data_IF_561858444572
#
_entry.id   IF_561858444572
#
_cell.length_a   1.000
_cell.length_b   1.000
_cell.length_c   1.000
_cell.angle_alpha   90.00
_cell.angle_beta   90.00
_cell.angle_gamma   90.00
#
_symmetry.space_group_name_H-M   'P 1'
#
loop_
_entity.id
_entity.type
_entity.pdbx_description
1 polymer ?
#
# COMPACT_ATOMS: atom_id res chain seq x y z
N UNK A 1 4.47 21.02 9.31
CA UNK A 1 3.53 20.43 7.92
C UNK A 1 2.03 20.92 8.54
N UNK A 2 1.60 21.58 7.51
CA UNK A 2 0.04 21.68 7.70
C UNK A 2 -0.79 20.50 6.58
N UNK A 3 -1.86 19.76 7.22
CA UNK A 3 -2.30 19.06 6.45
C UNK A 3 -4.02 19.34 6.07
N UNK A 4 -4.36 19.63 4.98
CA UNK A 4 -5.88 20.04 4.15
C UNK A 4 -6.65 19.20 3.63
N UNK A 5 -7.53 18.20 3.88
CA UNK A 5 -8.42 17.45 4.00
C UNK A 5 -9.62 17.29 3.54
N UNK A 6 -10.04 16.29 3.13
CA UNK A 6 -11.37 16.49 2.73
C UNK A 6 -12.46 16.58 3.86
N UNK A 7 -13.39 17.71 3.69
CA UNK A 7 -14.77 17.29 4.83
C UNK A 7 -15.51 16.70 4.13
N UNK A 8 -15.65 16.48 2.84
CA UNK A 8 -15.88 15.85 1.89
C UNK A 8 -15.85 15.10 0.62
N UNK A 9 -15.15 13.87 0.87
CA UNK A 9 -14.57 13.45 -0.54
C UNK A 9 -15.11 12.68 -1.17
N UNK A 10 -16.42 12.02 -1.64
CA UNK A 10 -17.00 11.68 -2.56
C UNK A 10 -18.68 12.15 -1.99
N UNK A 11 -19.36 12.16 -3.07
CA UNK A 11 -21.03 12.31 -2.74
C UNK A 11 -21.67 11.03 -2.45
N UNK A 12 -22.62 11.18 -1.56
CA UNK A 12 -23.28 9.35 -1.36
C UNK A 12 -23.62 8.95 -2.44
N UNK A 13 -24.32 9.26 -3.17
CA UNK A 13 -24.47 8.14 -4.81
C UNK A 13 -23.07 7.71 -5.15
N UNK A 14 -21.85 8.24 -5.39
CA UNK A 14 -20.48 7.27 -5.81
C UNK A 14 -19.80 6.85 -4.37
N UNK A 15 -20.34 6.79 -3.41
CA UNK A 15 -20.09 5.59 -2.09
C UNK A 15 -20.38 5.20 -1.81
N UNK A 16 -19.52 3.46 -2.37
CA UNK A 16 -19.98 2.04 -1.90
C UNK A 16 -19.90 2.17 -0.05
N UNK A 17 -19.19 2.39 0.21
CA UNK A 17 -19.40 2.08 1.78
C UNK A 17 -19.88 3.10 2.86
N UNK A 18 -19.94 2.83 4.03
CA UNK A 18 -21.10 3.39 5.24
C UNK A 18 -20.19 4.67 5.90
N UNK A 19 -19.08 4.78 5.70
CA UNK A 19 -18.06 6.13 6.34
C UNK A 19 -16.81 6.45 5.66
N UNK A 20 -16.96 7.75 4.95
CA UNK A 20 -15.62 8.02 4.42
C UNK A 20 -14.70 8.63 5.07
N UNK A 21 -14.96 8.72 7.09
CA UNK A 21 -14.19 8.78 8.04
C UNK A 21 -13.64 7.50 8.60
N UNK A 22 -12.39 8.06 8.86
CA UNK A 22 -11.30 7.29 9.44
C UNK A 22 -12.22 7.72 11.25
N UNK A 23 -12.21 5.99 11.69
CA UNK A 23 -12.83 5.67 12.92
C UNK A 23 -11.94 5.04 13.72
N UNK A 24 -10.68 4.61 13.47
CA UNK A 24 -9.66 4.31 14.53
C UNK A 24 -9.06 5.52 15.23
N UNK A 25 -9.00 5.22 16.32
CA UNK A 25 -8.14 5.88 17.21
C UNK A 25 -6.91 6.08 16.90
N UNK A 26 -6.27 6.26 15.87
CA UNK A 26 -5.09 6.43 15.24
C UNK A 26 -4.49 7.90 15.54
N UNK A 27 -3.83 8.65 16.35
CA UNK A 27 -3.50 9.81 16.85
C UNK A 27 -2.00 10.33 15.54
N UNK A 28 -3.01 11.27 14.73
CA UNK A 28 -1.88 11.88 13.68
C UNK A 28 -1.46 12.59 14.29
N UNK A 29 0.30 13.00 14.14
CA UNK A 29 1.10 14.05 14.47
C UNK A 29 0.88 15.85 14.77
N UNK A 30 -0.44 15.96 13.60
CA UNK A 30 -1.13 16.83 13.31
C UNK A 30 -2.94 17.30 13.24
N UNK A 31 -3.19 18.01 13.64
CA UNK A 31 -4.57 18.05 13.63
C UNK A 31 -5.23 18.29 11.80
N UNK A 32 -5.46 17.43 11.25
CA UNK A 32 -5.81 17.86 9.79
C UNK A 32 -7.06 18.69 9.73
N UNK A 33 -7.41 20.04 9.14
CA UNK A 33 -7.95 20.97 8.49
C UNK A 33 -9.10 20.33 7.65
N UNK A 34 -10.37 19.68 7.84
CA UNK A 34 -11.52 19.49 7.03
C UNK A 34 -12.15 20.40 5.92
N UNK A 35 -11.62 21.50 5.80
CA UNK A 35 -12.13 22.16 4.61
C UNK A 35 -12.57 21.80 3.63
N UNK A 36 -12.07 20.72 2.45
CA UNK A 36 -12.58 20.13 1.04
C UNK A 36 -13.56 19.67 0.91
N UNK A 37 -14.53 19.97 -0.08
CA UNK A 37 -15.49 19.54 -0.64
C UNK A 37 -15.47 19.49 -1.94
N UNK A 38 -15.30 18.19 -2.25
CA UNK A 38 -14.36 17.59 -3.93
C UNK A 38 -15.89 18.03 -4.72
N UNK A 39 -16.90 18.70 -4.49
CA UNK A 39 -17.61 19.30 -5.44
C UNK A 39 -18.64 20.24 -4.85
N UNK A 40 -17.79 21.00 -3.59
CA UNK A 40 -18.05 22.21 -3.23
C UNK A 40 -17.41 23.79 -3.66
N UNK A 41 -17.72 24.53 -4.38
CA UNK A 41 -17.28 25.68 -5.01
C UNK A 41 -16.58 26.72 -3.66
N UNK A 42 -17.60 26.56 -2.54
CA UNK A 42 -17.53 27.87 -1.71
C UNK A 42 -16.15 26.92 -0.76
N UNK A 43 -16.04 25.80 -0.94
CA UNK A 43 -14.83 25.46 0.01
C UNK A 43 -13.40 25.27 -0.84
N UNK A 44 -13.51 25.13 -2.15
CA UNK A 44 -12.43 25.61 -2.81
C UNK A 44 -11.73 26.66 -2.55
N UNK A 45 -12.93 27.83 -2.45
CA UNK A 45 -12.27 29.20 -2.26
C UNK A 45 -11.83 29.25 -0.53
N UNK A 46 -12.43 28.69 0.02
CA UNK A 46 -11.47 28.28 1.08
C UNK A 46 -10.32 28.24 1.97
N UNK A 47 -10.28 26.83 0.77
CA UNK A 47 -8.69 25.95 0.80
C UNK A 47 -7.97 26.73 0.38
N UNK A 48 -8.09 27.74 -0.83
CA UNK A 48 -7.20 28.36 -1.22
C UNK A 48 -7.01 29.88 -0.52
N UNK A 49 -8.14 30.17 -0.09
CA UNK A 49 -7.62 31.39 1.06
C UNK A 49 -6.64 30.76 2.39
N UNK A 50 -7.30 29.37 3.02
CA UNK A 50 -6.51 29.01 3.96
C UNK A 50 -4.63 28.81 3.37
N UNK A 51 -4.46 28.05 2.29
CA UNK A 51 -3.08 27.99 2.09
C UNK A 51 -2.41 29.20 1.48
N UNK A 52 -3.07 30.50 1.28
CA UNK A 52 -2.38 32.00 1.09
C UNK A 52 -1.92 32.42 2.52
N UNK A 53 -3.07 32.19 3.46
CA UNK A 53 -2.20 32.23 5.04
C UNK A 53 -1.30 32.05 5.24
N UNK A 54 -1.18 30.49 5.18
CA UNK A 54 0.21 30.33 5.55
C UNK A 54 1.39 29.79 4.76
N UNK A 55 1.24 30.73 3.85
CA UNK A 55 2.31 30.87 2.88
C UNK A 55 3.27 29.81 2.60
N UNK A 56 2.86 29.19 2.40
CA UNK A 56 3.84 27.70 2.66
C UNK A 56 4.80 27.51 1.35
N UNK A 57 6.13 27.26 1.61
CA UNK A 57 6.91 26.74 0.79
C UNK A 57 6.55 25.64 -0.41
N UNK A 58 6.25 24.95 0.00
CA UNK A 58 5.70 23.67 -1.15
C UNK A 58 4.02 23.23 -0.67
N UNK A 59 3.32 22.96 -1.88
CA UNK A 59 1.76 22.85 -1.85
C UNK A 59 1.88 21.08 -2.40
N UNK A 60 1.97 20.01 -1.72
CA UNK A 60 1.60 18.90 -1.86
C UNK A 60 0.32 18.42 -2.44
N UNK A 61 -0.11 18.23 -3.42
CA UNK A 61 -1.34 17.80 -4.43
C UNK A 61 -1.26 16.36 -4.07
N UNK A 62 -1.86 15.13 -3.12
CA UNK A 62 -1.85 14.16 -3.72
C UNK A 62 -2.94 13.10 -4.38
N UNK A 63 -2.71 13.17 -5.56
CA UNK A 63 -3.49 12.65 -6.69
C UNK A 63 -3.92 11.23 -7.12
N UNK A 64 -5.06 10.36 -6.91
CA UNK A 64 -5.76 9.31 -6.99
C UNK A 64 -6.12 9.54 -8.27
N UNK A 65 -7.70 9.94 -8.52
CA UNK A 65 -8.89 9.75 -8.57
C UNK A 65 -9.13 11.26 -9.94
N UNK A 66 -9.55 10.98 -11.10
CA UNK A 66 -9.16 12.80 -12.27
C UNK A 66 -10.97 13.66 -12.15
N UNK A 67 -11.32 12.74 -10.75
CA UNK A 67 -12.56 13.30 -10.03
C UNK A 67 -12.69 14.51 -9.45
N UNK A 68 -11.57 14.72 -9.00
CA UNK A 68 -10.56 15.53 -7.46
C UNK A 68 -9.99 16.89 -8.81
N UNK A 69 -10.06 16.86 -9.66
CA UNK A 69 -9.11 17.66 -10.52
C UNK A 69 -9.75 18.95 -10.36
N UNK A 70 -11.09 19.29 -10.78
CA UNK A 70 -11.73 20.61 -10.78
C UNK A 70 -11.54 21.13 -9.12
N UNK A 71 -11.48 20.25 -8.33
CA UNK A 71 -11.27 21.17 -6.70
C UNK A 71 -9.69 21.50 -6.76
N UNK A 72 -8.93 20.79 -7.15
CA UNK A 72 -7.15 20.98 -7.02
C UNK A 72 -7.17 22.46 -7.98
N UNK A 73 -7.50 22.42 -9.32
CA UNK A 73 -7.50 22.90 -9.96
C UNK A 73 -7.96 24.77 -9.50
N UNK A 74 -8.93 24.71 -8.85
CA UNK A 74 -10.04 25.77 -8.24
C UNK A 74 -8.65 26.15 -6.94
N UNK A 75 -8.38 25.53 -5.59
CA UNK A 75 -8.13 25.78 -5.00
C UNK A 75 -6.72 26.67 -4.99
N UNK A 76 -6.14 26.21 -5.89
CA UNK A 76 -4.98 26.68 -6.73
C UNK A 76 -5.17 27.95 -7.15
N UNK A 77 -6.09 28.17 -8.35
CA UNK A 77 -6.55 29.66 -8.65
C UNK A 77 -6.86 30.54 -7.11
N UNK A 78 -7.62 30.18 -6.54
CA UNK A 78 -7.91 30.79 -5.41
C UNK A 78 -6.91 31.41 -4.58
N UNK A 79 -5.64 30.24 -4.34
CA UNK A 79 -4.55 30.39 -3.37
C UNK A 79 -4.00 31.53 -3.98
N UNK A 80 -3.80 31.49 -5.40
CA UNK A 80 -2.97 32.62 -6.01
C UNK A 80 -3.52 34.02 -6.48
N UNK A 81 -4.76 33.75 -5.93
CA UNK A 81 -5.96 35.06 -6.12
C UNK A 81 -5.51 35.82 -4.77
N UNK A 82 -5.67 35.00 -3.73
CA UNK A 82 -5.60 35.03 -2.64
C UNK A 82 -4.30 35.86 -2.12
N UNK A 83 -3.11 35.35 -2.57
CA UNK A 83 -1.71 36.24 -2.53
C UNK A 83 -1.46 37.24 -3.19
N UNK A 84 -2.35 37.79 -3.81
CA UNK A 84 -2.33 39.41 -5.04
C UNK A 84 -0.81 38.83 -5.71
N UNK A 85 -0.61 39.99 -7.13
CA UNK A 85 0.38 39.83 -7.50
C UNK A 85 1.66 40.36 -7.59
N UNK A 86 2.68 39.68 -7.78
CA UNK A 86 3.95 40.42 -7.10
C UNK A 86 4.39 39.07 -5.99
N UNK A 87 3.48 38.17 -5.14
CA UNK A 87 4.05 37.84 -4.38
C UNK A 87 4.35 35.97 -4.71
N UNK A 88 5.74 35.91 -4.66
CA UNK A 88 6.18 34.49 -4.68
C UNK A 88 4.99 33.22 -4.24
N UNK A 89 5.17 32.48 -5.26
CA UNK A 89 3.76 31.46 -4.99
C UNK A 89 4.65 29.90 -4.47
N UNK A 90 3.99 29.28 -4.12
CA UNK A 90 4.78 27.96 -3.60
C UNK A 90 5.26 27.02 -4.26
N UNK A 91 5.82 26.15 -4.42
CA UNK A 91 6.71 25.33 -5.38
C UNK A 91 5.38 24.20 -5.51
N UNK A 92 4.40 23.84 -6.15
CA UNK A 92 3.41 23.10 -6.23
C UNK A 92 4.01 21.78 -6.32
N UNK A 93 4.04 20.33 -6.07
CA UNK A 93 4.57 19.47 -6.13
C UNK A 93 3.00 18.68 -6.35
N UNK A 94 2.73 17.62 -7.59
CA UNK A 94 1.96 16.78 -7.84
C UNK A 94 2.45 15.35 -7.26
N UNK A 95 1.68 14.55 -6.44
CA UNK A 95 1.90 13.09 -5.81
C UNK A 95 1.18 12.19 -6.46
N UNK A 96 1.57 11.59 -7.43
CA UNK A 96 0.49 11.07 -8.26
C UNK A 96 0.61 9.40 -8.12
N UNK A 97 -0.65 8.84 -7.41
CA UNK A 97 -0.94 7.76 -7.06
C UNK A 97 -1.05 6.62 -8.83
N UNK A 98 -1.51 7.21 -9.53
CA UNK A 98 -1.68 7.30 -10.75
C UNK A 98 -1.78 8.23 -11.66
N UNK A 99 -1.63 8.03 -12.99
CA UNK A 99 -1.81 9.17 -13.81
C UNK A 99 -3.24 8.94 -14.68
N UNK A 100 -3.33 7.96 -15.03
CA UNK A 100 -4.85 7.82 -15.53
C UNK A 100 -5.57 6.59 -14.74
N UNK A 101 -6.84 6.26 -14.64
CA UNK A 101 -7.79 5.71 -13.39
C UNK A 101 -7.91 4.21 -14.74
N UNK A 102 -7.86 3.15 -14.17
CA UNK A 102 -8.01 1.86 -14.74
C UNK A 102 -10.00 1.79 -16.09
N UNK A 103 -10.22 2.41 -15.28
CA UNK A 103 -10.90 3.22 -16.38
C UNK A 103 -11.19 4.49 -16.65
N UNK A 104 -11.24 4.38 -17.99
CA UNK A 104 -11.39 6.21 -18.42
C UNK A 104 -12.62 6.49 -18.51
N UNK A 105 -12.87 7.80 -17.98
CA UNK A 105 -14.13 8.73 -17.90
C UNK A 105 -13.85 10.18 -19.32
N UNK A 106 -15.24 10.11 -20.00
CA UNK A 106 -14.90 10.85 -20.77
C UNK A 106 -14.23 12.21 -20.23
N UNK A 107 -13.38 13.38 -21.11
CA UNK A 107 -12.36 14.32 -20.62
C UNK A 107 -11.50 14.07 -19.96
N UNK A 108 -11.34 12.33 -19.05
CA UNK A 108 -10.04 12.49 -18.45
C UNK A 108 -8.64 13.18 -18.60
N UNK A 109 -8.58 12.51 -19.69
CA UNK A 109 -7.06 12.93 -20.35
C UNK A 109 -7.08 14.77 -20.54
N UNK A 110 -7.91 15.34 -20.71
CA UNK A 110 -7.90 16.89 -21.05
C UNK A 110 -7.50 17.84 -19.44
N UNK A 111 -8.37 16.54 -18.51
CA UNK A 111 -8.41 17.03 -16.98
C UNK A 111 -7.21 16.96 -16.26
N UNK A 112 -6.83 15.75 -16.97
CA UNK A 112 -4.82 15.52 -16.06
C UNK A 112 -3.84 16.16 -17.03
N UNK A 113 -4.14 16.74 -18.06
CA UNK A 113 -3.27 17.41 -18.42
C UNK A 113 -3.32 18.85 -18.14
N UNK A 114 -4.34 19.11 -17.58
CA UNK A 114 -4.39 20.66 -17.17
C UNK A 114 -3.74 20.58 -15.58
N UNK A 115 -3.87 19.77 -15.06
CA UNK A 115 -3.45 19.18 -13.45
C UNK A 115 -2.26 19.48 -13.81
N UNK A 116 -1.28 18.19 -14.35
CA UNK A 116 0.21 18.34 -14.82
C UNK A 116 0.57 19.50 -15.29
N UNK A 117 0.10 20.67 -16.16
CA UNK A 117 0.62 21.59 -16.35
C UNK A 117 0.72 22.58 -15.38
N UNK A 118 -0.09 22.13 -14.02
CA UNK A 118 0.31 23.26 -12.79
C UNK A 118 1.52 22.91 -11.76
N UNK A 119 1.83 21.56 -12.17
CA UNK A 119 2.88 20.63 -11.43
C UNK A 119 3.87 21.59 -11.82
N UNK A 120 4.86 21.91 -10.71
CA UNK A 120 6.49 22.40 -10.77
C UNK A 120 7.63 21.24 -11.22
N UNK A 121 6.74 20.25 -9.92
CA UNK A 121 7.90 19.01 -10.07
C UNK A 121 6.85 17.73 -9.43
N UNK A 122 6.96 16.16 -9.56
CA UNK A 122 6.30 15.29 -9.05
C UNK A 122 6.78 14.21 -8.46
N UNK A 123 5.77 13.44 -7.46
CA UNK A 123 6.18 12.36 -7.18
C UNK A 123 5.46 11.17 -7.03
N UNK A 124 5.79 10.28 -7.58
CA UNK A 124 5.44 8.80 -7.83
C UNK A 124 5.62 7.78 -7.03
N UNK A 125 4.82 6.88 -6.74
CA UNK A 125 5.09 5.32 -6.23
C UNK A 125 5.95 4.46 -6.47
N UNK A 126 6.49 4.22 -8.13
CA UNK A 126 6.51 3.13 -8.81
C UNK A 126 7.08 3.64 -10.24
N UNK A 127 8.13 2.80 -10.65
CA UNK A 127 8.13 3.07 -12.79
C UNK A 127 7.06 3.63 -13.43
N UNK A 128 6.16 2.49 -13.36
CA UNK A 128 5.05 2.40 -13.77
C UNK A 128 3.87 3.85 -13.98
N UNK A 129 4.16 4.51 -13.08
CA UNK A 129 3.18 5.74 -12.92
C UNK A 129 4.53 6.59 -13.34
N UNK A 130 5.76 6.84 -13.06
CA UNK A 130 6.52 7.33 -13.42
C UNK A 130 6.84 7.46 -15.20
N UNK A 131 6.59 6.86 -15.69
CA UNK A 131 6.90 6.32 -17.01
C UNK A 131 5.43 6.96 -17.97
N UNK A 132 4.19 6.35 -17.65
CA UNK A 132 3.02 7.50 -17.68
C UNK A 132 2.96 8.95 -17.57
N UNK A 133 3.59 9.31 -16.66
CA UNK A 133 3.79 10.64 -16.59
C UNK A 133 4.81 11.22 -17.34
N UNK A 134 5.95 10.43 -17.82
CA UNK A 134 6.59 11.41 -18.84
C UNK A 134 6.07 11.12 -20.35
N UNK A 135 5.61 10.17 -20.73
CA UNK A 135 4.45 10.65 -21.73
C UNK A 135 3.38 11.63 -21.67
N UNK A 136 3.57 12.77 -20.58
CA UNK A 136 2.63 13.43 -20.98
C UNK A 136 3.67 14.84 -20.75
N UNK A 137 4.54 14.37 -19.81
CA UNK A 137 5.12 15.78 -19.78
C UNK A 137 7.11 14.97 -19.37
N UNK A 138 7.52 14.82 -20.68
CA UNK A 138 8.68 14.48 -20.73
C UNK A 138 9.82 14.81 -20.15
N UNK A 139 9.78 16.19 -19.85
CA UNK A 139 10.92 16.65 -18.73
C UNK A 139 10.69 17.31 -17.32
N UNK A 140 9.80 16.54 -16.95
CA UNK A 140 9.09 16.81 -15.76
C UNK A 140 10.36 16.55 -14.48
N UNK A 141 10.19 17.44 -13.72
CA UNK A 141 11.56 16.87 -12.43
C UNK A 141 10.30 16.00 -11.70
N UNK A 142 10.99 14.33 -11.61
CA UNK A 142 10.07 13.40 -10.96
C UNK A 142 11.01 12.92 -9.85
N UNK A 143 10.43 12.58 -8.26
CA UNK A 143 10.97 12.20 -7.74
C UNK A 143 10.18 10.78 -7.75
N UNK A 144 10.62 9.93 -8.41
CA UNK A 144 10.33 7.70 -7.50
C UNK A 144 10.69 7.44 -6.52
N UNK A 145 9.86 7.89 -5.51
CA UNK A 145 9.88 7.02 -4.29
C UNK A 145 9.35 5.45 -4.04
N UNK A 146 8.97 5.03 -2.87
CA UNK A 146 8.28 3.97 -2.63
C UNK A 146 7.00 4.40 -1.56
N UNK A 147 6.50 2.87 -1.61
CA UNK A 147 5.43 2.93 -0.13
C UNK A 147 6.42 2.93 0.96
N UNK A 148 5.81 3.33 2.01
CA UNK A 148 6.75 3.36 3.39
C UNK A 148 6.34 2.34 4.00
N UNK A 149 7.08 1.60 4.95
CA UNK A 149 6.69 0.99 6.08
C UNK A 149 5.37 1.33 6.63
N UNK A 150 4.48 0.75 6.65
CA UNK A 150 3.16 0.62 7.57
C UNK A 150 3.10 0.90 9.37
N UNK A 151 3.23 1.86 9.97
CA UNK A 151 3.59 1.79 11.22
C UNK A 151 1.80 2.11 12.35
N UNK A 152 1.81 2.31 11.63
CA UNK A 152 -0.29 2.37 12.19
C UNK A 152 -0.39 0.90 13.04
N UNK A 153 0.52 0.04 12.64
CA UNK A 153 -0.77 -1.68 14.04
C UNK A 153 -0.10 -1.14 15.08
N UNK A 154 -0.48 -1.88 16.41
CA UNK A 154 -0.12 -2.29 17.37
C UNK A 154 1.06 -3.02 17.10
N UNK A 155 2.10 -3.09 18.49
CA UNK A 155 3.67 -3.94 18.46
C UNK A 155 3.43 -5.67 18.16
N UNK A 156 4.16 -6.08 17.69
CA UNK A 156 4.30 -7.57 17.34
C UNK A 156 4.00 -8.22 18.73
N UNK A 157 3.62 -9.29 19.29
CA UNK A 157 3.47 -10.29 20.41
C UNK A 157 4.11 -11.19 20.33
N UNK A 158 4.35 -11.98 21.17
CA UNK A 158 5.08 -13.53 21.47
C UNK A 158 3.85 -14.50 20.37
N UNK A 159 5.07 -15.03 19.50
CA UNK A 159 4.28 -15.91 18.79
C UNK A 159 3.43 -17.02 19.38
N UNK A 160 3.99 -17.58 20.46
CA UNK A 160 2.69 -18.61 21.18
C UNK A 160 1.48 -17.98 21.53
N UNK A 161 1.67 -16.63 22.38
CA UNK A 161 0.74 -16.07 22.81
C UNK A 161 -0.37 -15.76 21.96
N UNK A 162 0.15 -15.19 20.30
CA UNK A 162 -0.50 -15.19 19.21
C UNK A 162 -0.89 -16.28 18.74
N UNK A 163 -0.72 -17.04 18.25
CA UNK A 163 -1.47 -18.52 18.11
C UNK A 163 -2.54 -18.92 19.25
N UNK A 164 -2.20 -18.96 20.06
CA UNK A 164 -3.36 -19.26 21.65
C UNK A 164 -4.18 -18.09 21.57
N UNK A 165 -4.29 -17.07 21.09
CA UNK A 165 -5.18 -16.03 21.17
C UNK A 165 -5.87 -16.44 19.79
N UNK A 166 -5.54 -17.04 18.69
CA UNK A 166 -6.47 -17.16 17.48
C UNK A 166 -7.01 -18.46 17.41
N UNK A 167 -6.53 -19.33 18.51
CA UNK A 167 -6.96 -20.75 18.47
C UNK A 167 -6.32 -21.64 17.70
N UNK A 168 -4.99 -21.52 17.40
CA UNK A 168 -3.68 -21.60 16.75
C UNK A 168 -2.75 -23.29 17.50
N UNK A 169 -2.55 -24.36 16.90
CA UNK A 169 -1.77 -24.94 16.98
C UNK A 169 -0.22 -24.68 16.98
N UNK A 170 0.41 -25.29 18.10
CA UNK A 170 1.78 -24.29 18.13
C UNK A 170 2.48 -25.37 17.15
N UNK A 171 2.62 -25.04 15.52
CA UNK A 171 3.59 -25.47 14.50
C UNK A 171 4.14 -24.26 13.98
N UNK A 172 4.89 -24.53 12.83
CA UNK A 172 5.42 -23.76 11.67
C UNK A 172 4.42 -23.47 11.30
N UNK A 173 3.76 -22.00 10.90
CA UNK A 173 3.04 -21.45 10.62
C UNK A 173 3.19 -20.32 9.29
N UNK A 174 2.55 -20.33 8.17
CA UNK A 174 2.27 -19.45 7.05
C UNK A 174 1.24 -18.66 6.59
N UNK A 175 1.30 -17.28 6.89
CA UNK A 175 0.05 -16.31 6.54
C UNK A 175 0.32 -16.20 5.11
N UNK A 176 -1.33 -16.40 4.92
CA UNK A 176 -1.77 -15.41 3.73
C UNK A 176 -2.42 -13.86 4.19
N UNK A 177 -2.12 -13.14 3.79
CA UNK A 177 -3.52 -11.79 4.49
C UNK A 177 -3.97 -11.21 3.30
N UNK A 178 -4.84 -10.57 3.80
CA UNK A 178 -5.69 -8.93 3.26
C UNK A 178 -6.69 -10.28 2.43
N UNK A 179 -7.23 -8.80 1.12
CA UNK A 179 -8.47 -9.46 0.94
C UNK A 179 -7.93 -10.53 -0.13
N UNK A 180 -8.95 -11.76 -0.20
CA UNK A 180 -8.79 -12.66 -0.52
C UNK A 180 -9.72 -12.24 -2.25
N UNK A 181 -8.64 -12.35 -3.37
CA UNK A 181 -8.76 -12.07 -4.98
C UNK A 181 -8.13 -13.01 -5.37
N UNK A 182 -8.94 -13.67 -6.61
CA UNK A 182 -8.08 -14.70 -7.96
C UNK A 182 -6.71 -14.46 -8.06
N UNK A 183 -6.55 -12.96 -8.18
CA UNK A 183 -5.12 -12.66 -8.70
C UNK A 183 -4.07 -12.65 -7.67
N UNK A 184 -4.65 -12.97 -6.43
CA UNK A 184 -3.61 -13.26 -5.22
C UNK A 184 -3.42 -14.64 -5.15
N UNK A 185 -3.92 -15.70 -5.65
CA UNK A 185 -3.17 -17.00 -6.07
C UNK A 185 -3.00 -17.75 -4.91
N UNK A 186 -4.02 -17.70 -3.69
CA UNK A 186 -4.53 -18.33 -2.46
C UNK A 186 -4.61 -19.52 -2.64
N UNK A 187 -5.55 -20.36 -4.54
CA UNK A 187 -5.63 -21.55 -4.93
C UNK A 187 -4.49 -22.10 -4.96
N UNK A 188 -3.10 -21.58 -5.70
CA UNK A 188 -1.59 -22.07 -6.01
C UNK A 188 -1.31 -22.47 -4.56
N UNK A 189 -1.67 -21.90 -3.35
CA UNK A 189 -0.58 -22.13 -1.82
C UNK A 189 -1.63 -23.39 -1.53
N UNK A 190 -2.96 -23.20 -1.37
CA UNK A 190 -3.55 -24.37 -1.33
C UNK A 190 -3.18 -25.75 -2.01
N UNK A 191 -2.93 -25.69 -3.39
CA UNK A 191 -2.33 -26.47 -4.18
C UNK A 191 -1.18 -26.95 -3.73
N UNK A 192 -0.16 -26.27 -3.30
CA UNK A 192 1.63 -26.45 -2.72
C UNK A 192 1.49 -26.99 -1.12
N UNK A 193 0.33 -27.30 -0.69
CA UNK A 193 0.05 -27.87 0.95
C UNK A 193 0.63 -29.11 0.76
N UNK A 194 -0.28 -30.10 0.22
CA UNK A 194 0.43 -31.46 -0.01
C UNK A 194 1.80 -31.55 0.24
N UNK A 195 2.49 -31.01 -0.87
CA UNK A 195 3.97 -31.07 -1.23
C UNK A 195 4.43 -30.80 0.15
N UNK A 196 4.32 -29.55 0.99
CA UNK A 196 4.86 -28.87 1.93
C UNK A 196 4.80 -30.13 3.08
N UNK A 197 3.53 -30.40 3.00
CA UNK A 197 3.43 -31.24 4.22
C UNK A 197 4.24 -32.65 4.38
N UNK A 198 4.74 -33.00 3.60
CA UNK A 198 5.65 -34.18 3.04
C UNK A 198 6.73 -33.66 3.79
N UNK A 199 7.48 -33.07 3.88
CA UNK A 199 8.48 -32.11 4.27
C UNK A 199 8.57 -31.79 6.25
N UNK A 200 7.26 -30.57 5.86
CA UNK A 200 7.46 -29.67 7.31
C UNK A 200 5.62 -29.79 7.47
N UNK A 201 5.34 -30.04 8.72
CA UNK A 201 4.14 -30.04 10.20
C UNK A 201 3.38 -28.70 9.81
N UNK A 202 3.54 -28.15 9.09
CA UNK A 202 3.24 -26.56 8.21
C UNK A 202 1.90 -26.60 8.59
N UNK A 203 1.05 -25.33 9.58
CA UNK A 203 -0.24 -24.78 9.33
C UNK A 203 0.33 -23.64 8.06
N UNK A 204 -1.02 -23.15 7.61
CA UNK A 204 -1.56 -22.10 7.02
C UNK A 204 -2.97 -21.55 7.31
N UNK A 205 -2.58 -19.88 8.19
CA UNK A 205 -3.30 -18.88 8.38
C UNK A 205 -3.64 -18.01 7.06
N UNK A 206 -5.20 -18.08 6.59
CA UNK A 206 -5.71 -17.62 5.91
C UNK A 206 -6.37 -16.22 6.62
N UNK A 207 -6.11 -14.83 6.35
CA UNK A 207 -6.74 -13.89 6.95
C UNK A 207 -7.16 -12.77 6.44
N UNK A 208 -8.42 -12.29 6.18
CA UNK A 208 -9.09 -11.22 5.70
C UNK A 208 -10.21 -11.81 4.09
N UNK A 209 -10.99 -10.56 4.26
CA UNK A 209 -12.21 -11.16 3.40
C UNK A 209 -12.26 -11.25 2.56
N UNK A 210 -13.11 -12.55 1.73
CA UNK A 210 -13.29 -12.71 0.43
C UNK A 210 -14.45 -12.24 -0.41
N UNK A 211 -13.58 -12.22 -1.25
CA UNK A 211 -14.49 -11.30 -2.57
C UNK A 211 -14.89 -11.93 -3.75
N UNK A 212 -13.81 -13.17 -3.59
CA UNK A 212 -13.66 -13.88 -5.02
C UNK A 212 -13.62 -15.43 -4.41
N UNK A 213 -14.11 -16.66 -4.82
CA UNK A 213 -13.89 -17.79 -5.26
C UNK A 213 -13.47 -18.42 -3.67
N UNK A 214 -14.53 -18.19 -3.20
CA UNK A 214 -14.64 -18.91 -1.23
C UNK A 214 -14.90 -20.52 -1.84
N UNK A 215 -16.20 -20.52 -2.37
CA UNK A 215 -16.51 -22.08 -2.51
C UNK A 215 -15.38 -23.22 -3.21
N UNK A 216 -14.61 -22.33 -4.12
CA UNK A 216 -13.58 -23.05 -4.83
C UNK A 216 -12.34 -23.30 -4.01
N UNK A 217 -12.10 -22.83 -3.25
CA UNK A 217 -10.96 -22.70 -2.18
C UNK A 217 -11.24 -23.73 -0.80
N UNK A 218 -12.76 -24.10 -0.38
CA UNK A 218 -13.42 -25.08 0.33
C UNK A 218 -13.05 -25.83 -0.16
N UNK A 219 -13.64 -25.96 -1.36
CA UNK A 219 -13.85 -27.30 -2.15
C UNK A 219 -12.14 -27.63 -2.36
N UNK A 220 -11.53 -27.13 -2.81
CA UNK A 220 -9.90 -27.60 -3.09
C UNK A 220 -9.55 -27.86 -2.19
N UNK A 221 -9.39 -27.45 -0.65
CA UNK A 221 -9.04 -27.74 0.64
C UNK A 221 -9.70 -29.57 1.20
N UNK A 222 -10.43 -29.65 0.75
CA UNK A 222 -11.18 -30.88 0.77
C UNK A 222 -10.85 -31.78 0.01
N UNK A 223 -10.81 -31.78 -1.65
CA UNK A 223 -10.01 -32.52 -2.23
C UNK A 223 -9.29 -33.01 -2.09
N UNK A 224 -7.87 -31.84 -1.43
CA UNK A 224 -6.47 -32.03 -1.18
C UNK A 224 -6.52 -32.92 -0.13
N UNK A 225 -7.24 -33.25 0.92
CA UNK A 225 -7.04 -33.26 2.05
C UNK A 225 -6.63 -32.47 3.30
N UNK A 226 -6.24 -31.24 3.04
CA UNK A 226 -5.75 -30.39 4.02
C UNK A 226 -6.59 -29.39 4.52
N UNK A 227 -7.32 -29.73 5.46
CA UNK A 227 -8.37 -29.11 6.01
C UNK A 227 -7.90 -28.85 7.00
N UNK A 228 -7.06 -30.20 7.68
CA UNK A 228 -6.63 -30.04 9.32
C UNK A 228 -5.11 -29.12 9.29
N UNK A 229 -4.87 -28.66 7.71
CA UNK A 229 -3.74 -27.85 8.15
C UNK A 229 -4.09 -26.20 8.04
N UNK A 230 -5.58 -25.77 7.67
CA UNK A 230 -5.84 -24.49 7.13
C UNK A 230 -6.85 -23.59 8.17
N UNK A 231 -6.83 -22.65 8.62
CA UNK A 231 -7.31 -21.82 9.20
C UNK A 231 -7.84 -20.84 8.61
N UNK A 232 -8.75 -20.33 8.49
CA UNK A 232 -9.90 -19.28 7.81
C UNK A 232 -10.16 -18.54 8.45
N UNK A 233 -10.04 -17.14 8.63
CA UNK A 233 -10.77 -16.02 9.27
C UNK A 233 -11.07 -15.31 8.02
N UNK A 234 -12.58 -15.07 7.76
CA UNK A 234 -13.14 -14.60 6.62
C UNK A 234 -13.54 -13.30 6.95
N UNK A 235 -13.55 -12.84 7.74
CA UNK A 235 -14.06 -11.16 8.58
C UNK A 235 -13.23 -10.05 8.06
N UNK A 236 -13.11 -8.94 7.76
CA UNK A 236 -12.26 -7.92 7.96
C UNK A 236 -11.47 -7.85 9.31
N UNK A 237 -10.03 -8.01 9.17
CA UNK A 237 -9.12 -7.32 10.06
C UNK A 237 -9.31 -6.15 10.56
N UNK A 238 -9.23 -6.24 11.56
CA UNK A 238 -8.97 -4.46 11.95
C UNK A 238 -7.66 -4.29 12.45
N UNK A 239 -7.41 -3.14 11.91
CA UNK A 239 -6.09 -2.75 12.38
C UNK A 239 -5.46 -3.05 13.51
N UNK A 240 -5.99 -2.76 14.73
CA UNK A 240 -5.87 -3.15 16.37
C UNK A 240 -5.47 -4.82 16.22
N UNK A 241 -6.28 -5.86 15.10
CA UNK A 241 -5.69 -7.28 15.60
C UNK A 241 -4.57 -7.72 14.36
N UNK A 242 -4.32 -6.73 13.58
CA UNK A 242 -2.99 -7.13 12.21
C UNK A 242 -2.32 -7.50 13.19
N UNK A 243 -1.75 -6.98 14.72
CA UNK A 243 -0.43 -7.81 15.02
C UNK A 243 -0.64 -9.02 15.51
N UNK A 244 -2.14 -9.47 15.46
CA UNK A 244 -2.02 -11.35 16.59
C UNK A 244 -1.43 -12.18 14.79
N UNK A 245 -2.03 -11.92 13.87
CA UNK A 245 -1.65 -12.38 12.68
C UNK A 245 -0.70 -12.47 12.12
N UNK A 246 0.01 -11.66 11.92
CA UNK A 246 1.32 -10.97 11.70
C UNK A 246 2.72 -11.71 12.92
N UNK A 247 2.32 -11.30 14.05
CA UNK A 247 2.63 -12.58 15.11
C UNK A 247 2.65 -13.80 15.10
N UNK A 248 1.82 -14.66 14.96
CA UNK A 248 1.76 -15.83 15.04
C UNK A 248 2.45 -16.65 13.95
N UNK A 249 2.81 -15.97 12.29
CA UNK A 249 3.41 -16.65 11.14
C UNK A 249 4.62 -16.29 11.58
N UNK A 250 5.81 -17.22 10.90
CA UNK A 250 7.09 -17.54 10.62
C UNK A 250 7.55 -16.83 9.39
N UNK A 251 6.39 -16.72 8.22
CA UNK A 251 6.38 -16.26 6.97
C UNK A 251 5.58 -15.73 6.19
N UNK A 252 4.91 -14.84 5.67
CA UNK A 252 3.94 -14.19 4.70
C UNK A 252 4.32 -14.92 3.55
N UNK A 253 3.23 -15.88 2.65
CA UNK A 253 3.01 -16.34 1.24
C UNK A 253 2.26 -15.00 0.81
N UNK A 254 2.76 -14.63 -0.47
CA UNK A 254 2.30 -13.93 -1.82
C UNK A 254 2.29 -14.65 -2.91
N UNK A 255 1.48 -15.71 -3.11
CA UNK A 255 1.96 -16.17 -4.49
C UNK A 255 1.10 -15.90 -5.32
N UNK A 256 1.09 -14.42 -5.98
CA UNK A 256 0.38 -13.50 -6.96
C UNK A 256 0.24 -13.69 -8.40
N UNK A 257 -0.51 -13.72 -9.11
CA UNK A 257 -0.38 -13.84 -10.28
C UNK A 257 -0.24 -12.03 -11.18
N UNK A 258 -0.95 -11.31 -10.61
CA UNK A 258 -0.61 -10.48 -11.28
C UNK A 258 -0.23 -9.09 -9.98
N UNK A 259 0.68 -8.20 -9.91
CA UNK A 259 1.13 -7.17 -8.63
C UNK A 259 0.74 -6.03 -9.23
N UNK A 260 0.29 -5.25 -7.74
CA UNK A 260 0.07 -4.09 -7.60
C UNK A 260 0.91 -4.00 -6.32
N UNK A 261 1.55 -2.27 -6.42
CA UNK A 261 2.09 -2.31 -5.08
C UNK A 261 1.32 -3.19 -3.86
N UNK A 262 2.38 -3.20 -2.96
CA UNK A 262 1.25 -4.70 -2.01
C UNK A 262 1.74 -3.94 -0.26
N UNK A 263 0.51 -3.33 -0.05
CA UNK A 263 0.89 -2.96 1.63
C UNK A 263 1.25 -4.08 2.54
N UNK A 264 0.42 -5.16 2.07
CA UNK A 264 0.99 -6.26 2.90
C UNK A 264 2.52 -6.47 3.21
N UNK A 265 2.92 -6.17 1.88
CA UNK A 265 4.74 -6.30 2.06
C UNK A 265 5.21 -5.62 3.22
N UNK A 266 4.38 -4.32 3.19
CA UNK A 266 5.15 -3.16 4.13
C UNK A 266 4.49 -3.67 5.58
N UNK A 267 3.71 -3.86 5.61
CA UNK A 267 3.31 -4.48 6.43
C UNK A 267 4.13 -5.85 7.11
N UNK A 268 4.67 -6.86 6.36
CA UNK A 268 5.54 -7.96 6.86
C UNK A 268 6.67 -6.99 6.95
N UNK A 269 7.21 -5.86 6.83
CA UNK A 269 8.41 -5.73 6.97
C UNK A 269 8.17 -4.99 8.60
N UNK A 270 6.99 -4.15 8.72
CA UNK A 270 6.77 -3.80 9.75
C UNK A 270 7.09 -5.18 10.80
N UNK A 271 6.57 -5.97 10.70
CA UNK A 271 6.37 -7.06 11.86
C UNK A 271 7.88 -8.34 11.54
N UNK A 272 8.79 -7.36 11.06
CA UNK A 272 10.46 -8.54 10.70
C UNK A 272 9.84 -9.46 10.40
N UNK A 273 8.47 -9.51 9.06
CA UNK A 273 8.76 -11.04 8.62
C UNK A 273 8.90 -11.37 7.13
N UNK A 274 9.56 -12.25 7.05
CA UNK A 274 9.94 -12.61 5.79
C UNK A 274 9.51 -12.82 4.72
N UNK A 275 9.18 -13.18 3.44
CA UNK A 275 8.14 -13.28 2.81
C UNK A 275 8.77 -14.35 1.44
N UNK A 276 7.67 -15.07 1.23
CA UNK A 276 7.73 -15.77 -0.11
C UNK A 276 6.85 -15.29 -1.27
N UNK A 277 7.39 -14.97 -2.08
CA UNK A 277 6.33 -13.95 -3.29
C UNK A 277 6.61 -14.39 -4.23
N UNK A 278 5.82 -14.10 -5.52
CA UNK A 278 5.85 -14.40 -7.26
C UNK A 278 6.63 -13.39 -7.73
N UNK A 279 7.67 -13.83 -8.67
CA UNK A 279 8.33 -12.63 -9.62
C UNK A 279 7.76 -12.20 -10.62
N UNK A 280 7.27 -10.90 -10.32
CA UNK A 280 6.04 -9.82 -10.72
C UNK A 280 6.56 -8.41 -10.89
N UNK A 281 8.09 -8.57 -10.56
CA UNK A 281 9.15 -7.04 -10.88
C UNK A 281 8.57 -6.33 -9.63
N UNK A 282 7.61 -5.81 -9.32
CA UNK A 282 7.32 -5.32 -8.28
C UNK A 282 6.87 -5.61 -6.70
N UNK A 283 6.91 -6.59 -6.34
CA UNK A 283 7.23 -7.52 -5.45
C UNK A 283 8.64 -7.96 -5.41
N UNK A 284 9.20 -8.27 -6.38
CA UNK A 284 10.78 -9.25 -6.38
C UNK A 284 11.30 -8.04 -6.49
N UNK A 285 11.31 -6.75 -6.84
CA UNK A 285 12.25 -5.18 -6.33
C UNK A 285 12.29 -5.06 -5.19
N UNK A 286 11.26 -5.57 -3.93
CA UNK A 286 11.34 -5.27 -2.79
C UNK A 286 11.99 -6.41 -1.74
N UNK A 287 11.79 -7.83 -2.19
CA UNK A 287 12.00 -8.66 -1.80
C UNK A 287 13.17 -9.39 -2.55
N UNK A 288 14.49 -8.94 -1.81
CA UNK A 288 15.97 -9.92 -2.47
C UNK A 288 15.72 -11.25 -2.61
N UNK A 289 16.11 -12.11 -2.91
CA UNK A 289 15.80 -13.54 -3.17
C UNK A 289 16.94 -14.10 -2.42
N UNK A 290 16.57 -15.06 -1.44
CA UNK A 290 17.66 -15.59 -0.34
C UNK A 290 18.35 -14.49 1.12
N UNK A 291 17.27 -13.63 0.57
CA UNK A 291 17.83 -12.27 1.67
C UNK A 291 16.57 -11.82 2.59
N UNK A 292 16.01 -11.67 2.02
CA UNK A 292 14.51 -11.18 3.03
C UNK A 292 13.65 -12.19 2.67
N UNK A 293 13.74 -13.24 2.56
CA UNK A 293 13.06 -14.28 1.68
C UNK A 293 13.13 -15.04 0.50
N UNK A 294 11.98 -15.28 -0.24
CA UNK A 294 11.94 -16.20 -1.54
C UNK A 294 11.60 -15.40 -2.77
N UNK A 295 11.30 -15.59 -4.03
CA UNK A 295 11.04 -15.11 -5.23
C UNK A 295 10.95 -16.39 -5.86
N UNK A 296 9.44 -16.59 -6.29
CA UNK A 296 9.48 -17.96 -7.69
C UNK A 296 8.45 -17.78 -8.25
N UNK A 297 8.97 -18.17 -9.34
CA UNK A 297 7.96 -18.56 -10.75
C UNK A 297 6.41 -18.35 -9.96
N UNK A 298 5.58 -16.88 -10.94
CA UNK A 298 4.29 -17.04 -10.89
C UNK A 298 3.84 -18.39 -11.39
N UNK A 299 2.53 -18.55 -11.01
CA UNK A 299 1.66 -19.65 -11.15
C UNK A 299 2.71 -21.37 -10.93
N UNK A 300 3.08 -21.35 -10.23
CA UNK A 300 3.80 -22.69 -10.17
C UNK A 300 3.92 -23.35 -8.22
N UNK A 301 2.85 -23.90 -8.29
CA UNK A 301 2.73 -24.57 -6.69
C UNK A 301 4.22 -25.22 -6.30
N UNK A 302 4.36 -26.07 -7.22
CA UNK A 302 5.35 -26.83 -6.96
C UNK A 302 7.07 -26.05 -6.62
N UNK A 303 7.18 -25.11 -7.38
CA UNK A 303 8.60 -24.04 -6.76
C UNK A 303 8.08 -23.51 -5.10
N UNK A 304 6.84 -23.22 -5.40
CA UNK A 304 6.41 -22.33 -4.27
C UNK A 304 6.52 -23.47 -2.76
N UNK A 305 6.28 -24.88 -2.94
CA UNK A 305 6.33 -25.29 -1.82
C UNK A 305 7.99 -25.82 -1.37
N UNK A 306 8.64 -25.70 -2.64
CA UNK A 306 10.00 -26.23 -2.46
C UNK A 306 10.29 -24.78 -1.75
N UNK A 307 10.15 -24.02 -1.92
CA UNK A 307 10.24 -22.23 -1.24
C UNK A 307 10.07 -22.46 -0.38
N UNK A 308 9.21 -22.75 0.55
CA UNK A 308 8.98 -23.12 1.79
C UNK A 308 9.12 -23.96 2.58
N UNK A 309 9.29 -25.13 1.82
CA UNK A 309 10.32 -25.89 2.49
C UNK A 309 11.42 -25.77 2.75
N UNK A 310 11.98 -24.85 1.76
CA UNK A 310 13.41 -24.57 2.20
C UNK A 310 13.78 -23.86 3.42
N UNK A 311 12.57 -22.47 3.64
CA UNK A 311 12.37 -21.45 4.38
C UNK A 311 12.57 -22.48 5.51
N UNK A 312 11.82 -23.20 6.00
CA UNK A 312 11.52 -23.77 7.01
C UNK A 312 12.85 -24.93 7.54
N UNK A 313 13.44 -24.90 6.68
CA UNK A 313 14.85 -25.94 6.85
C UNK A 313 15.91 -24.74 7.26
N UNK A 314 15.89 -23.64 7.07
CA UNK A 314 17.13 -22.67 7.22
C UNK A 314 16.19 -21.58 8.77
N UNK A 315 15.07 -21.67 8.40
CA UNK A 315 14.39 -20.98 9.72
C UNK A 315 14.49 -19.27 9.54
N UNK A 316 13.46 -18.61 10.29
CA UNK A 316 13.65 -17.37 9.80
C UNK A 316 14.34 -16.43 10.29
N UNK A 317 15.07 -17.16 11.24
CA UNK A 317 16.39 -15.83 11.57
C UNK A 317 17.47 -15.87 10.79
N UNK A 318 17.00 -17.06 9.28
CA UNK A 318 18.29 -17.08 8.56
C UNK A 318 18.28 -15.31 7.64
N UNK A 319 16.64 -14.98 7.66
CA UNK A 319 16.38 -13.56 7.07
C UNK A 319 16.49 -12.65 7.50
N UNK A 320 16.58 -12.68 8.70
CA UNK A 320 16.41 -11.30 9.74
C UNK A 320 16.95 -10.39 9.60
N UNK A 321 18.19 -10.48 9.11
CA UNK A 321 19.33 -9.21 8.67
C UNK A 321 18.85 -8.15 7.29
N UNK A 322 18.29 -9.55 6.45
CA UNK A 322 17.49 -8.74 5.41
C UNK A 322 16.67 -8.07 5.69
N UNK A 323 15.50 -8.76 6.00
CA UNK A 323 14.14 -8.18 6.67
C UNK A 323 14.42 -6.90 7.49
N UNK A 324 15.46 -6.84 7.86
CA UNK A 324 15.78 -5.71 8.50
C UNK A 324 16.64 -4.63 7.55
N UNK A 325 17.27 -4.98 6.66
CA UNK A 325 17.53 -3.75 5.55
C UNK A 325 16.82 -3.48 5.17
N UNK A 326 15.88 -4.15 4.03
CA UNK A 326 14.57 -4.03 3.66
C UNK A 326 13.62 -2.60 4.57
N UNK A 327 13.27 -3.27 5.81
CA UNK A 327 12.71 -2.17 6.61
C UNK A 327 12.96 -0.52 6.66
N UNK A 328 14.19 -0.85 6.55
CA UNK A 328 15.10 0.75 6.96
C UNK A 328 15.01 1.10 5.46
N UNK A 329 15.43 0.41 4.77
CA UNK A 329 15.16 1.42 3.25
C UNK A 329 14.17 1.64 2.61
N UNK A 330 13.42 0.85 3.13
CA UNK A 330 11.71 1.66 3.16
C UNK A 330 11.12 2.25 4.25
N UNK A 331 11.50 2.78 5.05
CA UNK A 331 11.32 3.71 6.34
C UNK A 331 10.43 5.31 5.96
N UNK A 332 9.98 5.56 6.86
CA UNK A 332 9.39 6.87 6.49
C UNK A 332 10.71 7.69 6.99
N UNK A 333 11.49 7.84 7.56
CA UNK A 333 12.66 8.52 7.56
C UNK A 333 13.43 8.86 6.21
N UNK A 334 13.65 7.52 5.34
CA UNK A 334 14.29 7.46 3.89
C UNK A 334 13.49 7.69 3.22
N UNK A 335 12.54 7.82 3.14
CA UNK A 335 11.15 8.76 2.55
C UNK A 335 11.00 10.18 2.71
N UNK A 336 10.90 10.58 3.75
CA UNK A 336 11.34 12.34 3.96
C UNK A 336 12.38 12.55 3.63
N UNK A 337 13.74 12.06 4.11
CA UNK A 337 14.92 12.43 3.59
C UNK A 337 14.68 12.80 1.92
N UNK A 338 14.62 11.58 1.29
CA UNK A 338 14.71 11.79 0.00
C UNK A 338 13.89 13.13 -0.76
N UNK A 339 12.76 12.60 -0.09
CA UNK A 339 11.55 14.47 -0.35
C UNK A 339 12.07 15.93 0.35
N UNK A 340 12.81 15.73 1.47
CA UNK A 340 13.48 16.81 1.62
C UNK A 340 14.60 17.29 0.70
N UNK A 341 15.47 16.73 0.38
CA UNK A 341 16.42 16.92 -0.40
C UNK A 341 16.07 16.93 -1.59
N UNK A 342 15.24 16.82 -2.37
CA UNK A 342 14.54 16.90 -3.51
C UNK A 342 13.49 18.51 -3.60
N UNK A 343 13.30 18.75 -2.23
CA UNK A 343 12.62 20.05 -2.55
C UNK A 343 14.11 20.75 -2.18
N UNK A 344 15.01 21.22 -1.79
CA UNK A 344 15.69 22.02 -1.03
C UNK A 344 16.54 22.46 -2.08
N UNK A 345 16.47 21.64 -3.24
CA UNK A 345 17.29 21.85 -4.83
C UNK A 345 16.23 22.58 -6.01
N UNK A 346 15.09 22.58 -5.07
CA UNK A 346 14.41 23.33 -5.85
C UNK A 346 13.69 24.89 -5.44
N UNK A 347 13.44 24.66 -3.87
CA UNK A 347 12.74 25.96 -3.76
C UNK A 347 14.01 27.06 -3.22
N UNK A 348 15.43 26.12 -3.09
CA UNK A 348 16.36 27.47 -3.15
C UNK A 348 16.61 28.13 -4.34
N UNK A 349 16.27 28.44 -5.73
CA UNK A 349 16.33 28.56 -6.85
C UNK A 349 15.30 29.74 -6.79
#
# INVERSE_FOLDING_TARGET
>A
VDLLTFSRQYPKLLFPGKSQLETSEWKLPSRPERLLDSIGPVSWRRSGKWLAERRPDVIMLVHWLPFFVPSYLSVLKHYRKALGDGTEVAHVNLFLHNVFPHKSFPFTNALMRRLLARGDSFFTLSPHVTEHLRSFRPDAPVMEGFHPVYDIFEPAIEPTAARARLGLPEKPTMLFFGYVRRYKGLDLLIEALPRIREHVDAQLVVAGEFYDDREEIERRIKELNVGDAVRIFSDYIPNEEVNLYFSAAEVIVQPYRSATPSGVAQTAFFFDKPMIVSDLGVLSDIIPDGVAGFVVPPEDPNSLADAVVRFFGLGPNHFSQGVAAQKRKFSWEALTDQLATFFKDRISK
#
